data_IF_277861284035
#
_entry.id   IF_277861284035
#
_cell.length_a   1.000
_cell.length_b   1.000
_cell.length_c   1.000
_cell.angle_alpha   90.00
_cell.angle_beta   90.00
_cell.angle_gamma   90.00
#
_symmetry.space_group_name_H-M   'P 1'
#
loop_
_entity.id
_entity.type
_entity.pdbx_description
1 polymer ?
#
# COMPACT_ATOMS: atom_id res chain seq x y z
N UNK A 1 32.42 0.42 -29.88
CA UNK A 1 32.09 0.80 -28.28
C UNK A 1 30.89 1.42 -27.98
N UNK A 2 31.12 2.09 -29.20
CA UNK A 2 30.15 3.62 -29.21
C UNK A 2 28.62 2.76 -29.13
N UNK A 3 28.03 1.78 -29.76
CA UNK A 3 26.76 1.02 -29.12
C UNK A 3 26.74 0.53 -28.05
N UNK A 4 27.75 0.27 -27.45
CA UNK A 4 27.32 -0.10 -25.70
C UNK A 4 27.54 1.41 -25.21
N UNK A 5 27.82 2.35 -25.05
CA UNK A 5 27.21 3.56 -24.71
C UNK A 5 25.92 4.11 -24.89
N UNK A 6 25.46 3.57 -26.60
CA UNK A 6 24.75 4.44 -26.89
C UNK A 6 24.87 5.93 -27.72
N UNK A 7 26.11 6.17 -27.88
CA UNK A 7 26.15 6.97 -28.92
C UNK A 7 26.00 6.75 -30.39
N UNK A 8 25.12 7.82 -30.99
CA UNK A 8 24.84 7.52 -32.51
C UNK A 8 26.35 7.99 -32.64
N UNK A 9 27.12 9.00 -32.87
CA UNK A 9 28.29 9.45 -33.44
C UNK A 9 29.70 9.03 -32.72
N UNK A 10 30.66 8.63 -33.71
CA UNK A 10 31.88 8.27 -33.43
C UNK A 10 32.97 9.57 -32.88
N UNK A 11 33.04 11.09 -33.23
CA UNK A 11 33.71 11.81 -32.98
C UNK A 11 32.59 13.13 -32.35
N UNK A 12 32.74 13.44 -31.16
CA UNK A 12 32.46 14.58 -30.45
C UNK A 12 33.24 15.61 -30.38
N UNK A 13 32.96 16.61 -30.65
CA UNK A 13 33.16 18.13 -30.35
C UNK A 13 32.51 18.72 -28.96
N UNK A 14 33.27 18.60 -28.03
CA UNK A 14 33.55 19.14 -26.52
C UNK A 14 34.76 20.17 -26.51
N UNK A 15 34.06 21.11 -25.89
CA UNK A 15 34.69 22.50 -24.80
C UNK A 15 35.88 21.90 -23.87
N UNK A 16 36.91 22.15 -23.89
CA UNK A 16 38.02 22.01 -22.72
C UNK A 16 37.26 22.05 -21.36
N UNK A 17 36.41 23.05 -20.84
CA UNK A 17 35.73 23.19 -19.67
C UNK A 17 34.59 21.89 -19.10
N UNK A 18 34.51 21.16 -20.42
CA UNK A 18 33.51 20.57 -19.86
C UNK A 18 34.02 18.99 -20.47
N UNK A 19 34.94 18.80 -20.79
CA UNK A 19 35.56 17.87 -20.53
C UNK A 19 35.57 16.77 -19.61
N UNK A 20 35.40 16.69 -18.48
CA UNK A 20 34.88 16.00 -17.28
C UNK A 20 33.84 15.93 -17.44
N UNK A 21 32.91 16.56 -17.43
CA UNK A 21 31.44 16.32 -17.26
C UNK A 21 30.50 15.35 -18.50
N UNK A 22 31.80 15.40 -19.82
CA UNK A 22 31.68 14.40 -20.63
C UNK A 22 32.44 13.28 -20.72
N UNK A 23 33.25 12.97 -19.52
CA UNK A 23 33.75 11.58 -18.92
C UNK A 23 32.59 11.36 -18.22
N UNK A 24 32.20 12.01 -16.97
CA UNK A 24 31.45 11.64 -16.42
C UNK A 24 29.93 10.96 -16.78
N UNK A 25 29.60 11.37 -17.44
CA UNK A 25 28.39 11.20 -18.74
C UNK A 25 28.41 9.70 -19.43
N UNK A 26 29.37 9.23 -19.98
CA UNK A 26 30.31 8.56 -20.56
C UNK A 26 30.18 7.38 -19.33
N UNK A 27 30.88 7.37 -17.93
CA UNK A 27 30.85 6.81 -16.75
C UNK A 27 29.50 6.59 -16.25
N UNK A 28 28.45 7.67 -16.23
CA UNK A 28 27.50 6.81 -15.67
C UNK A 28 26.40 6.11 -16.79
N UNK A 29 26.83 6.58 -18.22
CA UNK A 29 26.24 5.69 -18.79
C UNK A 29 26.44 4.25 -18.52
N UNK A 30 27.68 3.82 -18.70
CA UNK A 30 28.55 2.62 -18.35
C UNK A 30 28.12 1.73 -17.32
N UNK A 31 28.17 2.60 -16.32
CA UNK A 31 27.50 2.27 -14.85
C UNK A 31 25.95 1.81 -14.84
N UNK A 32 25.43 2.35 -15.54
CA UNK A 32 23.53 2.40 -15.59
C UNK A 32 23.50 0.89 -16.39
N UNK A 33 24.28 0.94 -17.58
CA UNK A 33 24.68 -0.28 -17.86
C UNK A 33 24.94 -1.76 -17.26
N UNK A 34 25.57 -1.87 -16.13
CA UNK A 34 25.96 -2.18 -15.26
C UNK A 34 27.48 -3.21 -15.18
N UNK A 35 28.58 -1.73 -16.15
CA UNK A 35 29.59 -1.76 -15.84
C UNK A 35 30.17 -0.52 -14.95
N UNK A 36 30.51 -0.97 -13.81
CA UNK A 36 30.27 -0.10 -12.43
C UNK A 36 31.66 0.09 -12.25
N UNK A 37 32.65 -0.78 -12.56
CA UNK A 37 34.01 -0.70 -12.93
C UNK A 37 34.67 -0.18 -13.68
N UNK A 38 33.99 -0.22 -15.00
CA UNK A 38 34.93 1.22 -16.19
C UNK A 38 35.54 2.30 -15.84
N UNK A 39 36.66 2.00 -16.77
CA UNK A 39 37.35 3.15 -16.42
C UNK A 39 37.62 3.97 -18.22
N UNK A 40 37.27 4.79 -18.01
CA UNK A 40 37.38 5.83 -18.60
C UNK A 40 38.47 6.74 -18.86
N UNK A 41 39.51 7.19 -19.49
CA UNK A 41 40.58 7.88 -20.04
C UNK A 41 40.38 8.71 -21.24
N UNK A 42 41.05 10.46 -21.16
CA UNK A 42 41.35 10.63 -22.55
C UNK A 42 42.93 10.36 -22.89
N UNK A 43 43.35 9.87 -23.99
CA UNK A 43 44.57 9.91 -24.61
C UNK A 43 44.73 11.03 -25.54
N UNK A 44 45.34 11.98 -25.05
CA UNK A 44 45.78 13.66 -26.31
C UNK A 44 46.30 12.76 -27.24
N UNK A 45 46.52 12.85 -28.06
CA UNK A 45 47.66 12.33 -29.27
C UNK A 45 47.62 13.40 -30.35
N UNK A 46 47.02 15.11 -30.18
CA UNK A 46 47.61 16.00 -30.56
C UNK A 46 47.21 17.26 -30.30
N UNK A 47 47.86 18.23 -30.24
CA UNK A 47 47.78 19.52 -29.98
C UNK A 47 47.47 20.26 -31.61
N UNK A 48 46.52 21.34 -31.22
CA UNK A 48 46.68 21.88 -33.13
C UNK A 48 45.87 23.42 -32.71
N UNK A 49 46.45 24.50 -32.61
CA UNK A 49 46.21 25.79 -31.87
C UNK A 49 45.57 25.70 -30.21
N UNK A 50 44.52 25.22 -30.88
CA UNK A 50 42.89 25.60 -29.60
C UNK A 50 42.45 24.44 -29.27
N UNK A 51 42.91 23.38 -30.33
CA UNK A 51 42.03 21.95 -30.12
C UNK A 51 42.76 21.19 -29.74
N UNK A 52 42.00 20.28 -29.08
CA UNK A 52 42.96 18.91 -28.67
C UNK A 52 42.07 17.72 -29.46
N UNK A 53 42.86 17.13 -29.80
CA UNK A 53 42.81 15.99 -30.92
C UNK A 53 42.81 14.67 -29.54
N UNK A 54 42.13 13.95 -28.76
CA UNK A 54 42.14 12.64 -28.54
C UNK A 54 41.13 11.73 -28.90
N UNK A 55 41.46 10.50 -28.09
CA UNK A 55 40.98 9.32 -28.07
C UNK A 55 40.19 8.87 -27.04
N UNK A 56 38.67 8.44 -26.62
CA UNK A 56 38.22 8.19 -25.52
C UNK A 56 38.58 6.87 -24.99
N UNK A 57 39.44 6.75 -24.64
CA UNK A 57 39.65 4.69 -24.33
C UNK A 57 39.19 4.29 -22.87
N UNK A 58 38.15 3.44 -23.07
CA UNK A 58 37.35 2.75 -22.45
C UNK A 58 37.96 1.36 -22.10
N UNK A 59 38.26 0.92 -21.09
CA UNK A 59 38.04 -0.49 -19.92
C UNK A 59 36.80 -0.88 -19.50
N UNK A 60 35.85 -1.75 -20.21
CA UNK A 60 34.53 -1.83 -19.94
C UNK A 60 34.50 -2.76 -18.87
N UNK A 61 35.74 -3.61 -18.56
CA UNK A 61 35.77 -4.52 -17.01
C UNK A 61 34.48 -5.23 -17.63
N UNK A 62 34.06 -5.88 -16.46
CA UNK A 62 33.04 -7.25 -17.07
C UNK A 62 31.73 -6.28 -16.33
N UNK A 63 30.60 -6.69 -16.98
CA UNK A 63 28.90 -6.80 -16.82
C UNK A 63 28.58 -7.27 -15.40
N UNK A 64 28.14 -6.60 -14.28
CA UNK A 64 27.78 -6.81 -13.02
C UNK A 64 26.39 -7.27 -12.36
N UNK A 65 26.06 -8.33 -12.21
CA UNK A 65 24.88 -8.64 -11.78
C UNK A 65 24.86 -8.33 -10.02
N UNK A 66 23.40 -8.30 -9.34
CA UNK A 66 23.37 -8.33 -8.00
C UNK A 66 23.02 -9.52 -7.28
N UNK A 67 24.07 -9.98 -6.18
CA UNK A 67 23.48 -10.61 -5.34
C UNK A 67 23.15 -10.43 -4.21
N UNK A 68 22.44 -10.40 -3.48
CA UNK A 68 22.08 -9.70 -2.64
C UNK A 68 21.94 -10.67 -1.17
N UNK A 69 22.77 -10.12 -0.27
CA UNK A 69 23.06 -10.60 0.97
C UNK A 69 22.40 -9.40 2.57
N UNK A 70 21.77 -10.24 2.84
CA UNK A 70 20.74 -9.64 3.97
C UNK A 70 21.50 -10.34 5.13
N UNK A 71 22.30 -8.73 5.78
CA UNK A 71 22.75 -8.84 7.11
C UNK A 71 22.11 -8.31 8.31
N UNK A 72 21.74 -9.11 9.09
CA UNK A 72 20.45 -8.47 10.20
C UNK A 72 21.61 -8.77 11.56
N UNK A 73 21.09 -8.10 12.33
CA UNK A 73 21.00 -7.28 14.00
C UNK A 73 19.72 -8.50 14.51
N UNK A 74 19.19 -8.69 13.64
CA UNK A 74 17.68 -9.39 14.67
C UNK A 74 17.92 -10.73 14.44
N UNK A 75 18.00 -11.97 15.46
CA UNK A 75 18.15 -12.63 15.87
C UNK A 75 17.08 -13.86 14.86
N UNK A 76 16.18 -13.38 14.09
CA UNK A 76 14.98 -13.63 13.27
C UNK A 76 14.22 -13.33 12.49
N UNK A 77 15.22 -12.73 11.32
CA UNK A 77 14.68 -11.80 10.40
C UNK A 77 13.57 -13.16 9.32
N UNK A 78 12.80 -12.33 8.88
CA UNK A 78 11.87 -14.20 8.18
C UNK A 78 12.51 -14.04 6.86
N UNK A 79 12.86 -15.23 6.64
CA UNK A 79 13.07 -16.02 5.49
C UNK A 79 13.03 -15.94 4.14
N UNK A 80 11.37 -15.58 4.31
CA UNK A 80 10.76 -15.60 2.89
C UNK A 80 10.87 -13.70 2.60
N UNK A 81 11.00 -12.74 3.04
CA UNK A 81 11.63 -11.64 2.84
C UNK A 81 12.41 -11.79 2.62
N UNK A 82 13.87 -12.43 3.00
CA UNK A 82 15.40 -12.72 2.32
C UNK A 82 15.29 -13.04 1.02
N UNK A 83 14.38 -13.91 0.84
CA UNK A 83 14.27 -15.02 0.06
C UNK A 83 13.56 -14.22 -1.58
N UNK A 84 12.62 -13.55 -0.81
CA UNK A 84 12.15 -12.23 -1.77
C UNK A 84 12.64 -11.42 -2.66
N UNK A 85 13.64 -10.74 -1.33
CA UNK A 85 14.86 -9.65 -2.16
C UNK A 85 15.65 -10.30 -2.90
N UNK A 86 16.56 -11.59 -2.41
CA UNK A 86 17.02 -12.09 -3.70
C UNK A 86 16.75 -12.46 -4.94
N UNK A 87 15.16 -12.65 -4.87
CA UNK A 87 14.63 -13.18 -6.24
C UNK A 87 13.92 -11.89 -6.90
N UNK A 88 14.58 -10.77 -6.64
CA UNK A 88 13.49 -9.60 -7.27
C UNK A 88 14.81 -8.91 -7.89
N UNK A 89 15.88 -9.35 -7.03
CA UNK A 89 17.32 -8.43 -7.58
C UNK A 89 17.95 -9.13 -8.15
N UNK A 90 18.24 -10.92 -8.22
CA UNK A 90 19.07 -11.85 -8.78
C UNK A 90 19.48 -11.41 -10.27
N UNK A 91 18.67 -11.17 -10.96
CA UNK A 91 18.66 -10.66 -12.44
C UNK A 91 18.92 -9.93 -13.27
N UNK A 92 19.41 -8.61 -12.20
CA UNK A 92 19.55 -7.16 -12.35
C UNK A 92 20.77 -6.76 -12.15
N UNK A 93 20.96 -6.03 -13.30
CA UNK A 93 22.47 -5.28 -13.35
C UNK A 93 22.98 -4.37 -12.11
N UNK A 94 23.92 -4.48 -11.28
CA UNK A 94 24.32 -3.64 -10.32
C UNK A 94 24.42 -2.60 -10.94
N UNK A 95 23.73 -1.14 -10.58
CA UNK A 95 23.75 0.05 -10.82
C UNK A 95 23.17 0.60 -9.51
N UNK A 96 23.09 1.95 -9.65
CA UNK A 96 22.88 2.99 -9.00
C UNK A 96 21.83 2.57 -8.55
N UNK A 97 20.67 3.09 -9.70
CA UNK A 97 18.84 2.72 -9.95
C UNK A 97 18.50 1.61 -9.34
N UNK A 98 19.26 0.18 -9.34
CA UNK A 98 19.31 -0.92 -8.80
C UNK A 98 19.03 -0.94 -6.75
N UNK A 99 20.49 -0.04 -6.63
CA UNK A 99 20.85 0.18 -5.63
C UNK A 99 20.01 0.94 -4.68
N UNK A 100 19.49 1.75 -5.29
CA UNK A 100 18.39 2.83 -4.86
C UNK A 100 16.92 2.44 -4.42
N UNK A 101 16.70 1.35 -5.53
CA UNK A 101 15.84 0.55 -5.40
C UNK A 101 16.02 -0.79 -4.64
N UNK A 102 16.04 -1.02 -4.47
CA UNK A 102 16.90 -2.33 -3.32
C UNK A 102 16.68 -1.44 -1.88
N UNK A 103 17.56 -1.01 -2.01
CA UNK A 103 17.10 0.15 -0.33
C UNK A 103 16.17 1.06 0.09
N UNK A 104 15.24 1.23 -1.22
CA UNK A 104 13.73 1.76 -1.21
C UNK A 104 13.05 0.06 -0.76
N UNK A 105 12.97 -0.63 -1.26
CA UNK A 105 12.06 -1.94 -1.15
C UNK A 105 12.20 -2.70 0.29
N UNK A 106 13.45 -2.28 1.05
CA UNK A 106 13.88 -2.61 2.27
C UNK A 106 12.95 -1.92 3.14
N UNK A 107 13.11 -0.55 2.99
CA UNK A 107 12.00 0.35 3.80
C UNK A 107 10.89 0.22 3.46
N UNK A 108 10.48 -0.64 2.77
CA UNK A 108 9.04 -1.32 2.58
C UNK A 108 8.57 -2.23 3.65
N UNK A 109 9.53 -2.64 4.00
CA UNK A 109 9.65 -3.92 5.37
C UNK A 109 9.72 -3.04 6.79
N UNK A 110 7.92 -2.84 7.19
CA UNK A 110 6.97 -2.09 8.57
C UNK A 110 8.11 -2.48 9.40
N UNK A 111 8.34 -4.17 9.68
CA UNK A 111 9.29 -4.51 11.28
C UNK A 111 10.65 -4.25 10.61
N UNK A 112 11.40 -3.34 9.68
CA UNK A 112 12.44 -3.67 9.48
C UNK A 112 13.15 -2.28 9.51
N UNK A 113 14.15 -1.47 9.25
CA UNK A 113 14.66 -0.33 8.85
C UNK A 113 16.25 -0.79 8.44
N UNK A 114 16.69 0.10 7.78
CA UNK A 114 18.05 -0.14 7.18
C UNK A 114 18.67 0.89 7.92
N UNK A 115 19.61 0.55 8.88
CA UNK A 115 20.68 1.20 9.20
C UNK A 115 21.36 1.82 8.69
N UNK A 116 21.86 1.48 7.14
CA UNK A 116 22.94 2.03 6.11
C UNK A 116 22.58 1.75 4.91
N UNK A 117 22.78 2.59 3.82
CA UNK A 117 23.14 2.67 1.96
C UNK A 117 23.56 1.03 2.06
N UNK A 118 22.82 0.21 0.85
CA UNK A 118 23.60 -1.29 0.95
C UNK A 118 25.28 -0.90 0.22
N UNK A 119 25.95 -1.95 0.79
CA UNK A 119 27.43 -1.85 0.34
C UNK A 119 27.57 -3.17 -0.68
N UNK A 120 28.82 -2.36 -1.35
CA UNK A 120 29.08 -3.33 -2.71
C UNK A 120 30.15 -4.31 -2.24
N UNK A 121 30.42 -5.47 -2.54
CA UNK A 121 31.79 -6.28 -2.40
C UNK A 121 32.16 -6.84 -3.67
N UNK A 122 33.20 -6.07 -4.52
CA UNK A 122 33.30 -6.54 -5.69
C UNK A 122 34.33 -8.12 -5.64
N UNK A 123 33.93 -9.50 -5.59
CA UNK A 123 34.79 -10.57 -5.99
C UNK A 123 34.83 -10.65 -7.17
N UNK A 124 35.99 -10.98 -7.68
CA UNK A 124 36.46 -11.91 -8.55
C UNK A 124 35.30 -12.45 -9.62
N UNK A 125 34.31 -13.06 -9.06
CA UNK A 125 33.52 -13.98 -9.88
C UNK A 125 32.09 -13.39 -9.64
N UNK A 126 31.81 -12.89 -8.37
CA UNK A 126 30.33 -12.85 -7.66
C UNK A 126 30.74 -11.44 -7.04
N UNK A 127 29.63 -10.61 -6.94
CA UNK A 127 29.38 -9.31 -6.66
C UNK A 127 28.18 -9.60 -5.88
N UNK A 128 28.58 -9.33 -4.19
CA UNK A 128 27.55 -9.26 -3.09
C UNK A 128 26.88 -7.83 -2.63
N UNK A 129 25.79 -7.68 -2.80
CA UNK A 129 25.12 -6.51 -2.18
C UNK A 129 24.60 -6.63 -0.75
N UNK A 130 25.42 -6.29 0.21
CA UNK A 130 25.31 -6.50 1.60
C UNK A 130 23.81 -5.00 1.94
N UNK A 131 22.90 -5.85 2.56
CA UNK A 131 21.83 -4.77 2.97
C UNK A 131 22.01 -5.29 4.83
N UNK A 132 22.17 -4.17 5.41
CA UNK A 132 22.18 -4.11 6.62
C UNK A 132 20.78 -3.94 7.56
N UNK A 133 19.92 -4.52 8.33
CA UNK A 133 18.63 -3.97 8.98
C UNK A 133 18.43 -4.28 10.18
N UNK A 134 17.68 -3.96 10.62
CA UNK A 134 17.55 -3.43 12.50
C UNK A 134 16.05 -3.77 12.15
N UNK A 135 15.69 -4.01 14.21
CA UNK A 135 14.05 -4.31 14.30
C UNK A 135 13.78 -2.72 14.25
N UNK A 136 12.48 -2.58 13.59
CA UNK A 136 11.47 -1.29 13.64
C UNK A 136 10.60 -1.52 14.47
N UNK A 137 9.89 -0.41 15.14
CA UNK A 137 8.81 -0.63 16.21
C UNK A 137 7.70 -0.47 14.83
N UNK A 138 6.98 -1.61 14.79
CA UNK A 138 6.10 -1.39 13.76
C UNK A 138 4.77 -1.61 14.55
N UNK A 139 4.43 -2.49 15.39
CA UNK A 139 3.59 -2.94 16.27
C UNK A 139 2.62 -1.56 17.21
N UNK A 140 1.59 -1.33 17.07
CA UNK A 140 1.11 -0.32 17.75
C UNK A 140 -0.15 -0.46 18.54
N UNK A 141 -0.96 -0.25 19.63
CA UNK A 141 -1.82 -0.28 20.32
C UNK A 141 -2.36 1.34 20.42
N UNK A 142 -3.21 1.12 20.21
CA UNK A 142 -4.38 2.66 20.77
C UNK A 142 -5.79 2.21 21.24
N UNK A 143 -6.43 2.78 21.77
CA UNK A 143 -8.15 2.92 22.45
C UNK A 143 -8.25 3.24 23.74
N UNK A 144 -9.35 3.17 23.97
CA UNK A 144 -10.17 3.47 25.48
C UNK A 144 -11.19 2.76 25.61
N UNK A 145 -11.79 2.37 26.81
CA UNK A 145 -12.60 1.59 27.47
C UNK A 145 -13.24 2.76 28.01
N UNK A 146 -14.53 2.96 27.68
CA UNK A 146 -15.85 3.66 28.86
C UNK A 146 -17.30 2.95 29.10
N UNK A 147 -17.32 2.66 30.23
CA UNK A 147 -18.88 2.25 30.84
C UNK A 147 -20.07 3.21 30.76
N UNK A 148 -21.64 2.97 30.18
CA UNK A 148 -22.30 4.19 30.01
C UNK A 148 -23.38 3.42 30.79
N UNK A 149 -24.01 3.44 32.18
CA UNK A 149 -25.67 2.94 32.05
C UNK A 149 -26.55 3.66 31.66
N UNK A 150 -27.41 2.45 30.96
CA UNK A 150 -28.61 2.97 30.09
C UNK A 150 -29.87 2.40 31.14
N UNK A 151 -31.18 2.91 31.36
CA UNK A 151 -31.84 2.53 32.34
C UNK A 151 -32.56 1.63 31.78
N UNK A 152 -32.64 1.30 30.44
CA UNK A 152 -33.05 0.23 29.23
C UNK A 152 -32.88 -0.53 29.39
N UNK A 153 -31.38 -1.12 29.27
CA UNK A 153 -30.23 -1.68 28.70
C UNK A 153 -29.02 -1.87 29.61
N UNK A 154 -29.26 -1.79 30.48
CA UNK A 154 -28.17 -1.71 31.59
C UNK A 154 -26.54 -1.38 31.33
N UNK A 155 -26.13 -2.12 31.87
CA UNK A 155 -24.15 -1.26 31.41
C UNK A 155 -23.95 -1.62 30.28
N UNK A 156 -23.53 -0.48 29.67
CA UNK A 156 -22.91 -0.55 28.63
C UNK A 156 -21.59 -0.06 27.93
N UNK A 157 -20.89 -0.95 26.97
CA UNK A 157 -19.17 -0.62 26.73
C UNK A 157 -19.47 -0.12 25.75
N UNK A 158 -18.66 1.04 25.90
CA UNK A 158 -18.21 1.84 24.56
C UNK A 158 -16.94 2.60 24.77
N UNK A 159 -16.17 2.77 23.36
CA UNK A 159 -15.11 3.19 22.95
C UNK A 159 -14.23 2.31 21.63
N UNK A 160 -13.05 2.44 21.77
CA UNK A 160 -12.73 1.60 20.52
C UNK A 160 -11.41 1.23 21.24
N UNK A 161 -10.39 -0.45 19.89
CA UNK A 161 -9.32 -0.92 20.32
C UNK A 161 -8.95 -0.52 19.05
N UNK A 162 -7.72 -0.24 18.49
CA UNK A 162 -7.29 -0.24 17.48
C UNK A 162 -5.72 -1.28 17.76
N UNK A 163 -5.66 -2.27 17.40
CA UNK A 163 -4.27 -3.34 17.70
C UNK A 163 -3.63 -3.27 16.17
N UNK A 164 -2.30 -3.22 15.59
CA UNK A 164 -1.50 -3.40 14.59
C UNK A 164 -0.12 -4.10 15.17
N UNK A 165 0.23 -5.30 14.93
CA UNK A 165 0.77 -6.14 15.32
C UNK A 165 1.29 -6.36 13.61
N UNK A 166 3.20 -6.70 13.49
CA UNK A 166 3.70 -7.02 12.49
C UNK A 166 5.12 -7.95 12.88
N UNK A 167 5.21 -8.99 12.13
CA UNK A 167 6.26 -10.00 12.83
C UNK A 167 6.37 -10.19 13.92
N UNK A 168 4.92 -10.62 14.74
CA UNK A 168 5.38 -11.10 15.63
C UNK A 168 5.81 -12.70 16.30
N UNK A 169 5.76 -13.30 15.12
CA UNK A 169 5.72 -15.05 15.00
C UNK A 169 7.26 -14.92 14.22
N UNK A 170 7.88 -13.86 13.49
CA UNK A 170 9.14 -13.93 13.09
C UNK A 170 8.87 -14.28 11.36
N UNK A 171 8.01 -14.27 10.66
CA UNK A 171 7.60 -14.79 9.10
C UNK A 171 7.35 -13.44 8.73
N UNK A 172 6.82 -12.32 9.24
CA UNK A 172 6.44 -11.16 8.35
C UNK A 172 5.23 -10.93 8.61
N UNK A 173 4.43 -11.64 9.29
CA UNK A 173 2.99 -11.59 8.96
C UNK A 173 2.15 -10.38 9.68
N UNK A 174 0.81 -9.47 9.06
CA UNK A 174 0.85 -8.65 9.85
C UNK A 174 -0.71 -9.02 10.15
N UNK A 175 -0.95 -8.96 11.86
CA UNK A 175 -2.66 -8.51 12.29
C UNK A 175 -2.83 -7.40 12.45
N UNK A 176 -4.15 -7.16 12.05
CA UNK A 176 -4.75 -6.18 12.82
C UNK A 176 -6.48 -6.11 13.26
N UNK A 177 -6.46 -5.79 14.71
CA UNK A 177 -7.59 -5.81 15.11
C UNK A 177 -8.23 -4.51 15.29
N UNK A 178 -9.25 -4.11 14.76
CA UNK A 178 -10.28 -2.76 15.36
C UNK A 178 -11.11 -3.25 15.77
N UNK A 179 -12.02 -2.64 17.15
CA UNK A 179 -12.81 -2.90 17.78
C UNK A 179 -13.78 -1.46 18.13
N UNK A 180 -14.81 -1.22 17.49
CA UNK A 180 -15.57 0.50 18.23
C UNK A 180 -17.23 -0.31 18.70
N UNK A 181 -17.50 0.55 19.60
CA UNK A 181 -18.96 0.87 19.69
C UNK A 181 -19.19 2.19 20.34
N UNK A 182 -20.22 2.56 19.73
CA UNK A 182 -20.49 3.85 20.21
C UNK A 182 -21.43 4.07 21.65
N UNK A 183 -21.82 3.01 22.20
CA UNK A 183 -22.75 2.61 23.25
C UNK A 183 -24.72 2.75 22.64
N UNK A 184 -24.59 3.66 21.57
CA UNK A 184 -26.26 3.67 20.90
C UNK A 184 -26.33 2.18 20.19
N UNK A 185 -25.67 0.94 20.70
CA UNK A 185 -25.89 -0.82 19.75
C UNK A 185 -25.07 -0.64 19.14
N UNK A 186 -24.41 0.55 17.93
CA UNK A 186 -23.58 0.35 17.02
C UNK A 186 -22.41 -0.37 17.44
N UNK A 187 -21.87 -1.73 16.67
CA UNK A 187 -20.59 -2.10 17.06
C UNK A 187 -19.94 -2.67 15.40
N UNK A 188 -18.90 -1.96 15.64
CA UNK A 188 -17.85 -2.80 14.61
C UNK A 188 -16.66 -3.76 14.84
N UNK A 189 -16.31 -4.89 14.81
CA UNK A 189 -15.50 -5.59 14.99
C UNK A 189 -14.73 -6.08 13.66
N UNK A 190 -13.11 -6.09 13.43
CA UNK A 190 -12.50 -5.95 12.05
C UNK A 190 -11.21 -6.79 12.74
N UNK A 191 -11.36 -7.99 12.33
CA UNK A 191 -9.75 -8.50 12.69
C UNK A 191 -9.24 -8.98 10.97
N UNK A 192 -8.68 -8.49 10.57
CA UNK A 192 -7.25 -8.57 9.36
C UNK A 192 -6.36 -9.67 9.87
N UNK A 193 -5.67 -10.78 9.29
CA UNK A 193 -4.56 -11.21 9.45
C UNK A 193 -3.95 -11.39 7.84
N UNK A 194 -2.86 -10.85 7.80
CA UNK A 194 -1.85 -11.26 6.19
C UNK A 194 -0.48 -12.42 6.78
N UNK A 195 -1.12 -13.23 6.10
CA UNK A 195 0.91 -13.85 6.01
C UNK A 195 1.73 -13.96 4.58
N UNK A 196 2.54 -12.69 4.43
CA UNK A 196 3.30 -13.07 3.08
C UNK A 196 4.21 -13.85 3.00
N UNK A 197 4.65 -14.23 2.11
CA UNK A 197 5.81 -16.00 1.77
C UNK A 197 5.75 -17.14 2.09
N UNK A 198 4.72 -17.45 2.46
CA UNK A 198 4.15 -18.83 2.90
C UNK A 198 5.37 -19.98 2.48
N UNK A 199 5.62 -20.73 3.10
CA UNK A 199 6.57 -21.57 2.18
C UNK A 199 8.00 -21.42 1.70
N UNK A 200 8.33 -19.70 2.30
CA UNK A 200 9.56 -18.83 1.42
C UNK A 200 9.23 -18.77 -0.09
N UNK A 201 7.85 -18.77 -0.28
CA UNK A 201 7.74 -18.47 -1.68
C UNK A 201 6.47 -17.49 -1.76
N UNK A 202 6.48 -16.34 -2.91
CA UNK A 202 5.91 -15.35 -3.60
C UNK A 202 4.52 -15.52 -3.31
N UNK A 203 3.79 -16.46 -2.76
CA UNK A 203 2.76 -16.83 -2.19
C UNK A 203 1.85 -16.11 -0.91
N UNK A 204 1.19 -15.85 -0.42
CA UNK A 204 0.75 -15.87 0.28
C UNK A 204 -0.82 -15.31 0.92
N UNK A 205 -1.25 -15.62 1.59
CA UNK A 205 -2.40 -15.70 2.34
C UNK A 205 -2.83 -14.91 3.42
N UNK A 206 -4.39 -14.09 3.12
CA UNK A 206 -5.17 -13.28 3.63
C UNK A 206 -6.21 -13.88 4.27
N UNK A 207 -6.96 -13.50 5.77
CA UNK A 207 -8.03 -13.53 6.50
C UNK A 207 -8.25 -12.30 7.02
N UNK A 208 -9.92 -12.55 6.55
CA UNK A 208 -10.57 -11.14 6.90
C UNK A 208 -11.86 -11.44 7.90
N UNK A 209 -11.90 -10.94 8.94
CA UNK A 209 -13.76 -11.37 9.99
C UNK A 209 -14.03 -10.43 10.37
N UNK A 210 -14.92 -9.50 9.93
CA UNK A 210 -15.47 -8.40 9.94
C UNK A 210 -17.16 -8.35 10.35
N UNK A 211 -17.49 -8.33 12.11
CA UNK A 211 -18.79 -8.28 12.60
C UNK A 211 -19.26 -6.66 12.80
N UNK A 212 -20.22 -6.40 12.05
CA UNK A 212 -20.98 -4.99 12.21
C UNK A 212 -22.24 -5.28 12.38
N UNK A 213 -22.72 -4.38 13.70
CA UNK A 213 -24.07 -4.43 14.13
C UNK A 213 -24.26 -2.75 13.91
N UNK A 214 -25.74 -2.85 13.56
CA UNK A 214 -26.32 -1.29 13.53
C UNK A 214 -27.42 -1.48 14.18
N UNK A 215 -27.21 -0.83 15.37
CA UNK A 215 -27.97 -0.47 16.45
C UNK A 215 -29.12 -2.59 16.89
N UNK A 216 -30.08 -1.69 17.00
CA UNK A 216 -30.90 -3.33 17.62
C UNK A 216 -31.63 -4.00 15.66
N UNK A 217 -31.18 -3.58 14.88
CA UNK A 217 -32.13 -3.41 13.17
C UNK A 217 -31.68 -5.34 13.20
N UNK A 218 -29.52 -4.96 12.31
CA UNK A 218 -29.47 -6.28 11.86
C UNK A 218 -27.96 -6.23 12.09
N UNK A 219 -27.43 -7.36 11.88
CA UNK A 219 -25.74 -7.69 12.43
C UNK A 219 -25.15 -8.27 10.96
N UNK A 220 -24.13 -8.08 10.37
CA UNK A 220 -23.72 -8.53 9.34
C UNK A 220 -22.21 -9.22 9.84
N UNK A 221 -21.88 -10.51 9.57
CA UNK A 221 -21.29 -10.86 9.85
C UNK A 221 -20.25 -11.69 8.56
N UNK A 222 -18.71 -10.74 8.12
CA UNK A 222 -18.50 -11.11 6.75
C UNK A 222 -16.92 -11.61 7.09
N UNK A 223 -16.75 -12.78 6.26
CA UNK A 223 -15.66 -13.22 6.31
C UNK A 223 -15.40 -13.10 5.00
N UNK A 224 -14.03 -13.52 4.78
CA UNK A 224 -12.85 -13.66 3.59
C UNK A 224 -11.65 -14.21 4.05
N UNK A 225 -11.00 -14.87 2.82
CA UNK A 225 -9.68 -16.37 2.82
C UNK A 225 -9.00 -15.74 1.70
N UNK A 226 -8.14 -16.06 1.64
CA UNK A 226 -7.50 -15.24 -0.01
C UNK A 226 -6.25 -15.78 -0.27
N UNK A 227 -5.97 -16.30 -1.19
CA UNK A 227 -4.47 -16.70 -1.60
C UNK A 227 -4.06 -15.47 -2.32
N UNK A 228 -3.04 -15.50 -2.36
CA UNK A 228 -1.94 -14.52 -3.44
C UNK A 228 -1.05 -14.31 -3.63
N UNK A 229 0.00 -14.02 -4.61
CA UNK A 229 0.89 -13.87 -5.04
C UNK A 229 1.94 -12.28 -5.05
N UNK A 230 2.71 -12.01 -4.67
CA UNK A 230 3.60 -11.03 -3.85
C UNK A 230 4.42 -10.60 -5.70
N UNK A 231 4.12 -9.82 -6.42
CA UNK A 231 4.59 -8.93 -7.54
C UNK A 231 6.35 -8.91 -6.91
N UNK A 232 5.99 -7.90 -5.32
CA UNK A 232 7.30 -6.73 -5.34
C UNK A 232 6.85 -6.77 -3.80
N UNK A 233 8.05 -5.94 -2.91
CA UNK A 233 7.70 -5.66 -1.43
C UNK A 233 6.15 -4.58 -1.46
N UNK A 234 5.75 -4.12 -2.83
CA UNK A 234 4.44 -2.93 -2.71
C UNK A 234 3.55 -3.59 -3.56
N UNK A 235 3.46 -4.57 -4.50
CA UNK A 235 2.39 -5.22 -4.91
C UNK A 235 1.85 -6.36 -4.83
N UNK A 236 1.05 -6.94 -4.61
CA UNK A 236 -0.33 -8.04 -4.79
C UNK A 236 -1.43 -8.08 -5.60
N UNK A 237 -1.17 -9.79 -5.52
CA UNK A 237 -2.66 -9.73 -5.98
C UNK A 237 -3.27 -10.93 -5.69
N UNK A 238 -4.90 -10.89 -4.72
CA UNK A 238 -4.94 -11.65 -4.54
C UNK A 238 -6.27 -12.60 -5.08
N UNK A 239 -6.64 -13.87 -4.99
CA UNK A 239 -7.96 -14.77 -5.25
C UNK A 239 -7.98 -14.85 -4.03
N UNK A 240 -9.66 -14.57 -3.63
CA UNK A 240 -9.86 -14.85 -2.41
C UNK A 240 -11.84 -15.89 -2.65
N UNK A 241 -12.51 -16.04 -1.80
CA UNK A 241 -13.84 -16.19 -1.48
C UNK A 241 -14.17 -15.40 0.17
N UNK A 242 -15.27 -14.67 -0.10
CA UNK A 242 -16.04 -13.68 0.69
C UNK A 242 -17.49 -14.76 0.79
N UNK A 243 -18.00 -14.80 2.51
CA UNK A 243 -18.79 -14.32 2.83
C UNK A 243 -19.60 -14.10 3.63
N UNK A 244 -21.03 -13.19 3.32
CA UNK A 244 -21.59 -12.41 4.38
C UNK A 244 -23.08 -13.39 4.77
N UNK A 245 -23.00 -12.96 6.39
CA UNK A 245 -24.01 -13.62 6.76
C UNK A 245 -24.67 -12.44 7.54
N UNK A 246 -26.08 -12.11 6.95
CA UNK A 246 -27.04 -10.79 7.78
C UNK A 246 -27.71 -11.42 8.32
N UNK A 247 -28.21 -10.98 9.66
CA UNK A 247 -29.31 -11.38 10.42
C UNK A 247 -30.30 -9.96 10.68
N UNK A 248 -31.10 -10.19 10.81
CA UNK A 248 -32.32 -8.81 11.29
C UNK A 248 -32.68 -9.74 12.40
N UNK A 249 -32.49 -8.43 13.23
CA UNK A 249 -32.30 -9.11 15.13
C UNK A 249 -33.48 -8.65 15.14
N UNK A 250 -34.47 -7.71 14.99
CA UNK A 250 -35.52 -7.18 15.38
C UNK A 250 -36.69 -8.80 14.64
N UNK A 251 -36.79 -9.13 13.99
CA UNK A 251 -37.38 -10.24 13.10
C UNK A 251 -38.58 -9.36 12.40
N UNK A 252 -38.21 -7.99 11.94
CA UNK A 252 -39.29 -7.09 10.86
C UNK A 252 -39.55 -7.88 9.84
N UNK A 253 -38.83 -8.30 9.40
CA UNK A 253 -38.55 -9.60 7.76
C UNK A 253 -39.16 -8.41 6.83
N UNK A 254 -39.24 -7.34 6.43
CA UNK A 254 -39.82 -6.69 5.58
C UNK A 254 -39.03 -6.71 3.81
N UNK A 255 -39.71 -6.25 3.53
CA UNK A 255 -39.05 -6.37 1.85
C UNK A 255 -37.44 -5.74 1.78
N UNK A 256 -37.33 -4.63 2.56
CA UNK A 256 -36.02 -3.88 2.52
C UNK A 256 -34.87 -4.63 3.52
N UNK A 257 -35.89 -5.14 4.72
CA UNK A 257 -34.30 -5.65 5.34
C UNK A 257 -34.89 -7.21 5.49
N UNK A 258 -33.83 -8.16 5.30
CA UNK A 258 -34.14 -9.55 5.44
C UNK A 258 -32.49 -10.43 6.05
N UNK A 259 -32.77 -11.30 6.87
CA UNK A 259 -31.18 -12.12 6.59
C UNK A 259 -31.35 -12.59 5.39
N UNK A 260 -30.29 -12.89 5.08
CA UNK A 260 -29.59 -13.69 4.22
C UNK A 260 -28.33 -13.84 4.00
N UNK A 261 -27.49 -14.47 2.89
CA UNK A 261 -26.46 -15.27 3.05
C UNK A 261 -25.72 -14.65 1.31
N UNK A 262 -24.80 -13.83 1.58
CA UNK A 262 -24.12 -13.66 0.12
C UNK A 262 -22.57 -14.33 0.16
N UNK A 263 -22.43 -14.95 -1.55
CA UNK A 263 -20.95 -15.48 -1.49
C UNK A 263 -20.41 -14.94 -2.60
N UNK A 264 -18.92 -14.43 -2.66
CA UNK A 264 -18.20 -14.02 -3.89
C UNK A 264 -17.10 -14.48 -4.09
N UNK A 265 -17.15 -14.94 -5.27
CA UNK A 265 -15.44 -15.07 -5.79
C UNK A 265 -14.97 -13.77 -5.69
N UNK A 266 -13.96 -13.59 -5.25
CA UNK A 266 -13.14 -11.94 -5.22
C UNK A 266 -11.95 -12.26 -5.68
N UNK A 267 -11.26 -11.03 -6.80
CA UNK A 267 -9.68 -11.14 -7.02
C UNK A 267 -9.58 -9.79 -6.45
N UNK A 268 -8.30 -8.98 -5.86
CA UNK A 268 -8.01 -7.96 -5.33
C UNK A 268 -6.42 -7.86 -5.74
N UNK A 269 -6.39 -6.44 -6.31
CA UNK A 269 -5.52 -5.97 -6.75
C UNK A 269 -4.57 -4.66 -5.81
N UNK A 270 -3.54 -4.97 -4.93
CA UNK A 270 -2.97 -4.01 -4.04
C UNK A 270 -1.46 -3.90 -4.35
N UNK A 271 -1.45 -2.53 -4.16
CA UNK A 271 -0.46 -1.43 -4.21
C UNK A 271 -0.08 -0.69 -2.56
N UNK A 272 0.57 -0.75 -2.34
CA UNK A 272 1.48 0.29 -1.12
C UNK A 272 2.61 0.44 -1.04
N UNK A 273 3.00 1.73 -1.23
CA UNK A 273 4.34 2.73 -1.21
C UNK A 273 4.40 3.38 -0.28
N UNK A 274 5.02 3.57 1.03
CA UNK A 274 5.10 3.86 2.14
C UNK A 274 6.68 4.84 1.35
N UNK A 275 6.12 6.20 2.44
CA UNK A 275 7.25 7.21 1.83
C UNK A 275 7.05 7.80 3.85
N UNK A 276 8.98 7.87 4.30
CA UNK A 276 9.34 8.81 5.55
C UNK A 276 8.64 10.07 4.68
N UNK A 277 8.14 10.99 5.60
CA UNK A 277 7.61 12.35 5.09
C UNK A 277 8.78 13.20 6.58
N UNK A 278 8.72 12.56 7.10
CA UNK A 278 9.75 12.83 9.08
C UNK A 278 10.00 11.32 9.29
N UNK A 279 11.36 11.60 9.97
CA UNK A 279 11.40 10.51 11.30
C UNK A 279 10.29 9.84 12.05
N UNK A 280 9.58 10.32 12.56
CA UNK A 280 7.85 9.97 13.17
C UNK A 280 6.80 9.69 12.23
N UNK A 281 6.81 10.55 11.38
CA UNK A 281 5.25 10.32 10.02
C UNK A 281 5.64 9.40 8.70
N UNK A 282 4.89 8.21 8.84
CA UNK A 282 4.77 7.13 7.38
C UNK A 282 3.63 7.70 7.21
N UNK A 283 3.80 8.31 5.92
CA UNK A 283 2.47 8.62 5.14
C UNK A 283 2.58 7.34 3.71
N UNK A 284 1.85 6.50 3.09
CA UNK A 284 1.27 5.68 2.22
C UNK A 284 0.79 6.09 1.12
N UNK A 285 1.23 6.18 -0.10
CA UNK A 285 0.76 6.19 -1.34
C UNK A 285 0.02 4.69 -1.59
N UNK A 286 -1.18 4.58 -1.98
CA UNK A 286 -1.91 3.04 -2.50
C UNK A 286 -3.30 3.33 -3.57
N UNK A 287 -3.22 2.46 -3.99
CA UNK A 287 -4.51 1.54 -4.72
C UNK A 287 -4.58 0.26 -4.20
N UNK A 288 -5.89 0.49 -4.16
CA UNK A 288 -6.66 -1.36 -3.68
C UNK A 288 -7.77 -1.21 -4.45
N UNK A 289 -7.76 -1.94 -5.48
CA UNK A 289 -9.19 -2.57 -6.22
C UNK A 289 -9.85 -4.17 -6.31
N UNK A 290 -10.54 -3.83 -5.48
CA UNK A 290 -11.34 -5.65 -5.32
C UNK A 290 -12.75 -5.64 -6.58
N UNK A 291 -12.85 -6.81 -6.80
CA UNK A 291 -13.70 -7.09 -7.77
C UNK A 291 -14.65 -8.63 -6.88
N UNK A 292 -15.99 -8.79 -7.14
CA UNK A 292 -16.25 -9.60 -6.65
C UNK A 292 -17.75 -10.27 -7.59
N UNK A 293 -17.50 -11.56 -7.89
CA UNK A 293 -18.89 -12.07 -8.49
C UNK A 293 -19.61 -13.30 -7.50
N UNK A 294 -20.89 -13.33 -7.20
CA UNK A 294 -21.70 -14.10 -6.79
C UNK A 294 -22.84 -14.34 -6.51
N UNK A 295 -23.61 -14.82 -5.49
CA UNK A 295 -24.68 -14.51 -5.39
C UNK A 295 -24.75 -14.22 -3.74
N UNK A 296 -26.81 -13.80 -3.53
CA UNK A 296 -27.12 -13.80 -2.27
C UNK A 296 -28.50 -14.23 -2.61
N UNK A 297 -28.20 -15.34 -1.08
CA UNK A 297 -29.45 -16.40 -0.86
C UNK A 297 -30.16 -15.60 -0.03
N UNK A 298 -31.53 -15.39 -0.15
CA UNK A 298 -32.54 -15.36 1.12
C UNK A 298 -33.31 -16.05 1.04
N UNK A 299 -34.48 -15.35 1.91
CA UNK A 299 -35.43 -16.91 2.20
C UNK A 299 -36.49 -17.13 1.27
N UNK A 300 -36.53 -16.59 0.29
CA UNK A 300 -37.29 -17.05 -1.17
C UNK A 300 -37.03 -16.39 -1.88
N UNK A 301 -35.44 -16.60 -2.53
CA UNK A 301 -35.04 -16.11 -3.83
C UNK A 301 -33.61 -16.41 -3.76
N UNK A 302 -33.12 -16.90 -4.83
CA UNK A 302 -31.92 -16.41 -5.07
C UNK A 302 -31.33 -15.24 -6.00
N UNK A 303 -30.27 -13.73 -5.62
CA UNK A 303 -29.68 -12.56 -6.59
C UNK A 303 -28.82 -13.11 -7.17
N UNK A 304 -28.05 -13.32 -8.33
CA UNK A 304 -26.82 -13.03 -8.53
C UNK A 304 -26.29 -11.55 -8.33
N UNK A 305 -25.09 -11.40 -8.21
CA UNK A 305 -24.56 -9.83 -7.89
C UNK A 305 -22.96 -9.96 -8.19
N UNK A 306 -23.15 -8.87 -8.69
CA UNK A 306 -21.56 -8.29 -8.78
C UNK A 306 -21.07 -6.83 -7.98
N UNK A 307 -19.82 -7.05 -7.43
CA UNK A 307 -19.61 -5.48 -6.35
C UNK A 307 -17.84 -5.42 -7.35
N UNK A 308 -17.97 -4.14 -7.04
CA UNK A 308 -16.72 -3.56 -7.73
C UNK A 308 -16.19 -2.42 -5.96
N UNK A 309 -14.88 -2.70 -6.07
CA UNK A 309 -14.15 -1.71 -4.19
C UNK A 309 -12.82 -1.01 -5.09
N UNK A 310 -12.96 -0.01 -5.23
CA UNK A 310 -11.68 0.82 -5.39
C UNK A 310 -11.43 1.88 -4.69
N UNK A 311 -10.09 1.91 -4.04
CA UNK A 311 -9.60 2.80 -3.41
C UNK A 311 -8.61 3.31 -2.90
N UNK A 312 -8.01 4.81 -3.30
CA UNK A 312 -6.44 5.22 -3.52
C UNK A 312 -6.24 6.25 -2.63
N UNK A 313 -4.71 6.84 -2.34
CA UNK A 313 -4.55 7.56 -1.24
C UNK A 313 -3.21 8.40 -2.49
N UNK A 314 -3.14 9.56 -2.40
CA UNK A 314 -1.76 9.75 -3.05
C UNK A 314 -1.58 10.91 -2.12
N UNK A 315 0.00 11.32 -1.52
CA UNK A 315 0.74 11.92 -1.03
C UNK A 315 1.40 13.12 -2.22
N UNK A 316 0.88 14.04 -2.00
CA UNK A 316 1.94 15.24 -3.14
C UNK A 316 2.64 16.05 -2.16
N UNK A 317 4.02 15.81 -2.26
CA UNK A 317 4.96 16.73 -1.75
C UNK A 317 5.24 17.97 -2.12
N UNK A 318 4.63 19.15 -2.03
CA UNK A 318 5.29 20.24 -2.85
C UNK A 318 6.29 20.70 -2.35
N UNK A 319 6.98 20.55 -0.89
CA UNK A 319 8.09 20.85 -0.43
C UNK A 319 8.16 20.61 0.98
N UNK A 320 9.38 20.63 1.59
CA UNK A 320 9.87 20.29 2.63
C UNK A 320 8.24 20.08 3.91
N UNK A 321 7.63 21.10 3.73
CA UNK A 321 6.40 21.33 4.90
C UNK A 321 5.02 21.77 4.45
N UNK A 322 4.83 20.96 2.93
CA UNK A 322 3.76 21.19 2.45
C UNK A 322 3.08 20.28 1.42
N UNK A 323 1.97 19.45 1.45
CA UNK A 323 1.78 18.24 1.19
C UNK A 323 0.15 18.51 0.48
N UNK A 324 -0.46 17.82 -0.17
CA UNK A 324 -1.53 17.73 -0.53
C UNK A 324 -1.70 16.34 -0.92
N UNK A 325 -2.57 15.98 0.23
CA UNK A 325 -3.34 14.47 0.06
C UNK A 325 -4.79 14.11 -0.52
N UNK A 326 -4.52 13.50 -1.42
CA UNK A 326 -5.62 13.08 -2.48
C UNK A 326 -6.23 11.50 -1.73
N UNK A 327 -7.26 11.41 -1.41
CA UNK A 327 -7.75 9.90 -1.10
C UNK A 327 -9.39 10.18 -2.08
N UNK A 328 -9.27 8.85 -2.32
CA UNK A 328 -10.47 8.32 -3.50
C UNK A 328 -10.98 7.58 -2.86
N UNK A 329 -12.19 6.66 -3.01
CA UNK A 329 -12.99 6.06 -2.38
C UNK A 329 -14.32 5.38 -3.29
N UNK A 330 -14.49 4.35 -3.76
CA UNK A 330 -15.44 4.01 -4.63
C UNK A 330 -16.12 2.65 -4.23
N UNK A 331 -17.41 2.31 -4.22
CA UNK A 331 -17.98 1.31 -4.43
C UNK A 331 -19.40 1.10 -5.18
N UNK A 332 -19.50 -0.04 -5.78
CA UNK A 332 -20.43 -0.54 -6.70
C UNK A 332 -20.63 -1.58 -6.67
N UNK A 333 -22.48 -1.88 -6.35
CA UNK A 333 -22.92 -3.43 -5.70
C UNK A 333 -23.96 -3.22 -7.09
N UNK A 334 -23.96 -4.25 -7.96
CA UNK A 334 -24.87 -4.46 -8.72
C UNK A 334 -25.73 -6.03 -8.78
N UNK A 335 -26.76 -5.94 -8.19
CA UNK A 335 -27.84 -6.35 -8.04
C UNK A 335 -29.29 -6.29 -8.96
N UNK A 336 -30.52 -7.22 -8.96
CA UNK A 336 -31.44 -7.28 -9.31
C UNK A 336 -32.50 -6.61 -8.52
N UNK A 337 -32.35 -6.86 -7.39
CA UNK A 337 -33.18 -6.43 -5.85
C UNK A 337 -32.01 -6.31 -5.29
N UNK A 338 -32.54 -4.86 -4.22
CA UNK A 338 -31.62 -4.71 -3.55
C UNK A 338 -32.43 -4.43 -1.68
N UNK A 339 -31.36 -4.77 -0.62
CA UNK A 339 -31.92 -4.83 0.73
C UNK A 339 -31.38 -3.95 1.26
N UNK A 340 -31.33 -3.26 2.73
CA UNK A 340 -30.83 -2.06 3.08
C UNK A 340 -29.58 -2.66 4.31
N UNK A 341 -29.06 -4.00 4.89
CA UNK A 341 -28.50 -4.76 5.52
C UNK A 341 -27.88 -5.07 4.69
N UNK A 342 -27.64 -5.37 2.96
CA UNK A 342 -26.22 -5.59 2.13
C UNK A 342 -25.64 -4.46 1.76
N UNK A 343 -26.77 -3.30 2.00
CA UNK A 343 -25.89 -1.71 1.14
C UNK A 343 -24.80 -1.42 1.81
N UNK A 344 -23.42 -0.78 0.82
CA UNK A 344 -22.31 -0.20 1.43
C UNK A 344 -22.71 1.05 2.77
N UNK A 345 -21.73 1.08 3.84
CA UNK A 345 -22.13 2.25 5.03
C UNK A 345 -21.09 3.36 4.50
N UNK A 346 -21.25 4.37 4.77
CA UNK A 346 -20.94 5.15 4.87
C UNK A 346 -20.80 6.26 5.77
N UNK A 347 -19.75 7.72 5.65
CA UNK A 347 -19.67 8.77 6.97
C UNK A 347 -19.10 8.45 7.66
N UNK A 348 -18.55 9.85 8.32
CA UNK A 348 -17.49 9.54 9.34
C UNK A 348 -16.22 10.03 8.88
N UNK A 349 -15.17 10.14 9.68
CA UNK A 349 -13.95 10.37 9.79
C UNK A 349 -13.07 9.53 8.24
N UNK A 350 -13.26 8.55 8.33
CA UNK A 350 -12.44 7.67 7.39
C UNK A 350 -13.15 7.27 6.40
N UNK A 351 -14.56 8.25 6.07
CA UNK A 351 -15.73 7.99 4.75
C UNK A 351 -15.27 9.21 4.19
N UNK A 352 -16.70 10.21 4.59
CA UNK A 352 -16.98 11.64 4.12
C UNK A 352 -16.84 12.38 5.16
N UNK A 353 -16.08 12.94 5.51
CA UNK A 353 -16.32 14.06 7.07
C UNK A 353 -18.04 14.69 7.20
N UNK A 354 -18.09 15.48 8.62
CA UNK A 354 -19.13 16.14 8.46
C UNK A 354 -20.76 15.60 8.54
N UNK A 355 -20.44 14.06 8.54
CA UNK A 355 -21.40 13.07 8.50
C UNK A 355 -20.90 12.67 9.68
N UNK A 356 -22.58 11.92 10.40
CA UNK A 356 -22.46 10.45 11.56
C UNK A 356 -22.12 9.24 10.52
N UNK A 357 -21.14 8.50 11.36
CA UNK A 357 -20.29 7.52 11.34
C UNK A 357 -21.25 6.50 10.61
N UNK A 358 -21.21 5.57 9.47
CA UNK A 358 -21.94 4.71 8.60
C UNK A 358 -23.73 5.39 8.75
N UNK A 359 -23.84 6.83 8.65
CA UNK A 359 -25.38 6.88 8.80
C UNK A 359 -26.06 7.04 7.21
N UNK A 360 -24.88 6.78 6.28
CA UNK A 360 -25.16 6.96 5.40
C UNK A 360 -25.42 5.59 4.60
N UNK A 361 -26.18 5.11 2.84
CA UNK A 361 -25.77 4.13 2.50
C UNK A 361 -26.41 3.82 1.08
N UNK A 362 -25.93 3.02 0.41
CA UNK A 362 -26.13 3.05 -0.74
C UNK A 362 -24.91 1.97 -1.71
N UNK A 363 -26.03 1.55 -2.83
CA UNK A 363 -25.68 0.77 -4.17
C UNK A 363 -24.12 0.75 -4.56
N UNK A 364 -24.39 2.58 -4.90
CA UNK A 364 -23.22 3.13 -5.51
C UNK A 364 -22.65 3.82 -4.10
N UNK A 365 -21.26 4.37 -4.03
CA UNK A 365 -20.91 5.23 -3.55
C UNK A 365 -19.59 5.54 -4.52
N UNK A 366 -19.14 6.81 -4.30
CA UNK A 366 -18.14 7.41 -4.48
C UNK A 366 -17.80 8.53 -4.20
N UNK A 367 -16.40 8.77 -3.31
CA UNK A 367 -15.92 9.76 -2.99
C UNK A 367 -14.36 10.91 -3.14
N UNK A 368 -14.38 12.09 -3.17
CA UNK A 368 -12.93 12.22 -3.21
C UNK A 368 -12.54 12.94 -1.96
N UNK A 369 -11.44 13.05 -1.31
CA UNK A 369 -11.18 13.65 0.01
C UNK A 369 -9.84 14.20 -0.47
N UNK A 370 -9.35 15.71 -0.10
CA UNK A 370 -8.61 16.65 -0.28
C UNK A 370 -8.21 16.76 0.54
N UNK A 371 -6.88 17.17 1.24
CA UNK A 371 -6.27 17.91 2.07
C UNK A 371 -4.74 18.96 1.94
N UNK A 372 -5.15 20.17 2.02
CA UNK A 372 -3.73 20.27 2.19
C UNK A 372 -3.15 20.74 3.53
N UNK A 373 -1.72 20.15 3.85
CA UNK A 373 -1.32 19.64 5.04
C UNK A 373 0.26 20.57 4.95
N UNK A 374 -0.05 21.40 6.31
CA UNK A 374 1.17 22.24 6.27
C UNK A 374 2.04 22.05 8.01
N UNK A 375 3.33 21.13 8.00
CA UNK A 375 4.31 20.96 8.86
C UNK A 375 4.26 21.72 9.45
N UNK A 376 3.81 22.00 10.86
CA UNK A 376 4.66 23.00 11.61
C UNK A 376 6.42 22.44 12.50
N UNK A 377 5.86 21.28 12.75
CA UNK A 377 7.21 20.61 13.55
C UNK A 377 7.26 19.12 12.68
N UNK A 378 8.22 18.15 12.96
CA UNK A 378 7.73 16.93 12.76
C UNK A 378 6.50 15.90 13.37
N UNK A 379 6.39 16.51 15.12
CA UNK A 379 5.05 16.19 15.53
C UNK A 379 3.39 17.07 15.28
N UNK A 380 3.69 18.51 14.47
CA UNK A 380 2.56 18.81 14.21
C UNK A 380 2.03 19.41 13.24
N UNK A 381 1.47 18.98 12.55
CA UNK A 381 0.66 19.56 11.45
C UNK A 381 -0.91 20.29 11.60
N UNK A 382 -1.39 21.12 10.90
CA UNK A 382 -2.41 21.84 10.72
C UNK A 382 -2.92 21.06 9.05
N UNK A 383 -4.29 21.24 8.68
CA UNK A 383 -4.94 20.80 7.52
C UNK A 383 -5.92 21.22 6.94
N UNK A 384 -6.39 21.27 5.59
CA UNK A 384 -7.85 21.51 5.80
C UNK A 384 -8.10 20.26 4.92
N UNK A 385 -9.41 20.56 5.46
CA UNK A 385 -10.60 19.26 4.69
C UNK A 385 -12.04 20.02 3.74
N UNK A 386 -11.52 19.24 2.64
CA UNK A 386 -12.58 19.48 1.80
C UNK A 386 -12.79 17.84 0.63
N UNK A 387 -14.15 17.12 1.31
CA UNK A 387 -14.37 16.42 0.68
C UNK A 387 -16.01 15.99 -0.06
N UNK A 388 -15.75 15.25 -1.01
CA UNK A 388 -16.73 15.29 -2.03
C UNK A 388 -17.01 14.12 -2.60
N UNK A 389 -18.53 13.78 -2.29
CA UNK A 389 -19.51 12.46 -2.79
C UNK A 389 -20.65 12.48 -3.21
N UNK A 390 -20.88 11.28 -4.07
CA UNK A 390 -21.90 10.68 -4.29
C UNK A 390 -22.30 9.64 -4.13
N UNK A 391 -23.63 9.19 -3.85
CA UNK A 391 -24.30 8.31 -3.83
C UNK A 391 -25.54 7.83 -3.91
N UNK A 392 -26.02 7.17 -4.49
CA UNK A 392 -27.23 6.15 -4.82
C UNK A 392 -27.88 4.80 -4.17
N UNK A 393 -28.77 5.45 -3.05
CA UNK A 393 -29.46 4.31 -2.49
C UNK A 393 -30.69 4.04 -2.89
N UNK A 394 -30.53 2.74 -3.63
CA UNK A 394 -32.13 1.98 -4.12
C UNK A 394 -33.51 1.91 -3.72
N UNK A 395 -33.03 1.62 -2.06
CA UNK A 395 -33.97 1.60 -1.07
C UNK A 395 -34.80 2.81 -0.86
N UNK A 396 -34.30 3.54 -0.55
CA UNK A 396 -34.82 4.61 -0.55
C UNK A 396 -35.14 5.95 -1.37
N UNK A 397 -34.86 5.49 -2.85
CA UNK A 397 -34.48 6.20 -3.82
C UNK A 397 -33.80 7.49 -3.60
N UNK A 398 -33.13 7.42 -3.00
CA UNK A 398 -32.42 8.80 -2.92
C UNK A 398 -31.20 8.80 -3.62
N UNK A 399 -30.88 9.57 -4.15
CA UNK A 399 -28.79 10.30 -5.17
C UNK A 399 -28.82 11.23 -4.43
N UNK A 400 -27.90 11.65 -4.21
CA UNK A 400 -27.19 12.79 -3.59
C UNK A 400 -25.79 12.87 -3.85
N UNK A 401 -25.47 14.09 -3.90
CA UNK A 401 -23.95 14.57 -3.66
C UNK A 401 -24.19 15.58 -2.66
N UNK A 402 -22.85 15.18 -1.93
CA UNK A 402 -22.42 15.58 -0.01
C UNK A 402 -21.02 16.15 -0.37
N UNK A 403 -21.06 16.91 0.25
CA UNK A 403 -19.74 18.02 1.13
C UNK A 403 -19.86 17.63 2.42
N UNK A 404 -18.37 17.81 2.66
CA UNK A 404 -17.81 17.83 4.06
C UNK A 404 -16.44 19.01 3.67
N UNK A 405 -16.38 20.00 4.96
CA UNK A 405 -15.85 20.76 4.97
C UNK A 405 -15.04 21.24 6.01
N UNK A 406 -14.11 21.44 6.46
CA UNK A 406 -13.05 21.59 7.69
C UNK A 406 -11.92 22.01 7.61
N UNK A 407 -11.41 22.34 9.12
CA UNK A 407 -9.70 22.74 9.24
C UNK A 407 -9.38 21.38 10.34
#
# INVERSE_FOLDING_TARGET
NCGVIGFEKEVFDVRIGEVEGFVEDVVGRLESKGFMLAKVRLDVKRVSNDTLFGDVVIDLERKRMMKVVVVNEMPKFPVGFKKQLERMYRSKTLNKNNLDKLSASVDQFGFATQVKYPEVLFGTDKTEVYVYVEKSKSNSFDGFLGFSSNATSGLELNGYLDLNLQNILNTGEKMALYWKSNGDGQRDFNLGIELPFVFDSPIGAQGLLRIFRQDSTFQNTRTNFGLGYYFTAESKLFLGYESTESSDIQNVNSNLLNDFTSSFFTAEFAFTKQKKLFSEFRESNYLSFKVGTGNRIGKSETTSQFYGNLSAQYNWQLNEKNFIRLKSAHYYLQSNQYITNELHRFGGINSIRGFTENSLQGNLFSSIATEYRYYASSSLYVHSIMDYGYFNDPTTGLSERIIGLGV
#
